data_IF_416110939343
#
_entry.id   IF_416110939343
#
_cell.length_a   1.000
_cell.length_b   1.000
_cell.length_c   1.000
_cell.angle_alpha   90.00
_cell.angle_beta   90.00
_cell.angle_gamma   90.00
#
_symmetry.space_group_name_H-M   'P 1'
#
loop_
_entity.id
_entity.type
_entity.pdbx_description
1 polymer ?
#
# COMPACT_ATOMS: atom_id res chain seq x y z
N UNK A 1 6.88 11.79 -6.91
CA UNK A 1 6.28 10.79 -7.08
C UNK A 1 5.99 9.94 -8.66
N UNK A 2 6.05 8.74 -9.14
CA UNK A 2 4.71 8.16 -10.22
C UNK A 2 3.97 6.99 -9.45
N UNK A 3 3.56 6.71 -10.52
CA UNK A 3 2.19 5.98 -10.08
C UNK A 3 2.02 5.20 -11.45
N UNK A 4 1.96 3.42 -11.33
CA UNK A 4 1.49 2.79 -12.27
C UNK A 4 0.33 2.02 -12.65
N UNK A 5 -0.41 2.70 -11.74
CA UNK A 5 -1.95 1.85 -11.60
C UNK A 5 -3.04 2.61 -10.91
N UNK A 6 -3.97 3.11 -11.21
CA UNK A 6 -4.67 3.23 -9.43
C UNK A 6 -6.36 2.67 -10.04
N UNK A 7 -6.75 1.85 -9.25
CA UNK A 7 -7.99 1.41 -9.36
C UNK A 7 -9.25 1.38 -7.94
N UNK A 8 -9.91 2.30 -8.93
CA UNK A 8 -11.07 3.40 -7.67
C UNK A 8 -11.65 2.01 -6.87
N UNK A 9 -12.06 0.99 -7.70
CA UNK A 9 -12.72 -0.88 -7.32
C UNK A 9 -12.01 -1.85 -7.53
N UNK A 10 -11.57 -2.20 -6.06
CA UNK A 10 -10.41 -3.49 -6.31
C UNK A 10 -10.85 -4.68 -4.81
N UNK A 11 -10.55 -5.85 -5.34
CA UNK A 11 -10.99 -6.66 -4.03
C UNK A 11 -9.98 -7.75 -4.25
N UNK A 12 -9.00 -7.41 -4.39
CA UNK A 12 -7.88 -8.27 -4.52
C UNK A 12 -6.69 -8.04 -3.62
N UNK A 13 -6.74 -6.68 -3.48
CA UNK A 13 -5.20 -6.30 -2.75
C UNK A 13 -6.12 -5.46 -1.14
N UNK A 14 -6.07 -6.72 -0.02
CA UNK A 14 -6.44 -6.53 0.99
C UNK A 14 -8.16 -7.17 0.79
N UNK A 15 -8.76 -6.83 2.34
CA UNK A 15 -10.18 -7.19 2.73
C UNK A 15 -11.41 -6.55 1.90
N UNK A 16 -12.17 -6.90 1.47
CA UNK A 16 -13.71 -6.14 1.27
C UNK A 16 -13.04 -5.45 -0.06
N UNK A 17 -13.89 -4.34 -0.73
CA UNK A 17 -14.31 -3.28 -1.89
C UNK A 17 -12.98 -2.08 -1.51
N UNK A 18 -12.02 -1.96 -1.98
CA UNK A 18 -10.85 -0.79 -1.75
C UNK A 18 -10.43 0.20 -3.26
N UNK A 19 -10.11 0.93 -2.51
CA UNK A 19 -9.27 1.75 -3.44
C UNK A 19 -8.01 1.11 -3.35
N UNK A 20 -6.77 1.06 -4.84
CA UNK A 20 -5.99 0.33 -4.94
C UNK A 20 -4.55 1.50 -5.94
N UNK A 21 -3.98 1.66 -5.03
CA UNK A 21 -2.75 2.87 -5.77
C UNK A 21 -1.46 1.98 -6.09
N UNK A 22 -0.97 1.85 -6.97
CA UNK A 22 0.66 1.28 -6.97
C UNK A 22 1.16 2.08 -7.50
N UNK A 23 1.89 2.27 -6.88
CA UNK A 23 3.08 3.40 -6.62
C UNK A 23 4.17 3.02 -7.58
N UNK A 24 5.63 3.91 -8.19
CA UNK A 24 6.47 3.43 -8.89
C UNK A 24 7.71 3.87 -8.06
N UNK A 25 8.58 2.55 -8.11
CA UNK A 25 10.34 2.86 -7.39
C UNK A 25 9.83 1.59 -6.61
N UNK A 26 11.19 1.22 -6.58
CA UNK A 26 11.66 -0.26 -5.90
C UNK A 26 12.93 -0.59 -5.98
N UNK A 27 13.42 -0.35 -4.48
CA UNK A 27 14.90 -0.76 -4.73
C UNK A 27 15.27 -2.24 -4.75
N UNK A 28 14.13 -3.64 -3.94
CA UNK A 28 14.15 -4.79 -3.95
C UNK A 28 14.67 -5.55 -4.94
N UNK A 29 13.89 -5.58 -5.95
CA UNK A 29 14.64 -6.18 -7.06
C UNK A 29 14.45 -7.90 -7.00
N UNK A 30 13.17 -8.39 -6.37
CA UNK A 30 12.49 -9.60 -5.91
C UNK A 30 12.72 -10.57 -7.16
N UNK A 31 13.42 -11.81 -7.01
CA UNK A 31 13.29 -12.56 -8.21
C UNK A 31 11.45 -12.93 -8.16
N UNK A 32 11.56 -13.24 -9.25
CA UNK A 32 9.68 -13.59 -9.69
C UNK A 32 8.90 -12.82 -9.40
N UNK A 33 8.99 -11.33 -9.05
CA UNK A 33 7.96 -10.39 -9.02
C UNK A 33 7.30 -10.14 -9.71
N UNK A 34 6.03 -10.22 -9.30
CA UNK A 34 4.56 -10.01 -10.36
C UNK A 34 4.64 -8.44 -10.54
N UNK A 35 5.17 -7.33 -10.19
CA UNK A 35 5.10 -5.74 -10.76
C UNK A 35 6.62 -5.23 -10.89
N UNK A 36 7.36 -6.13 -11.67
CA UNK A 36 8.82 -5.68 -12.03
C UNK A 36 8.63 -4.61 -13.15
N UNK A 37 7.47 -4.48 -13.58
CA UNK A 37 7.43 -2.83 -14.12
C UNK A 37 7.00 -1.83 -13.34
N UNK A 38 6.90 -1.88 -12.56
CA UNK A 38 7.37 -0.64 -11.12
C UNK A 38 8.49 -0.48 -10.38
N UNK A 39 9.32 -1.07 -10.55
CA UNK A 39 10.71 -1.20 -10.28
C UNK A 39 11.20 0.50 -10.67
N UNK A 40 10.87 0.78 -11.91
CA UNK A 40 11.37 2.63 -11.79
C UNK A 40 10.82 3.35 -11.57
N UNK A 41 11.23 4.32 -10.71
CA UNK A 41 10.92 5.51 -10.27
C UNK A 41 10.36 6.29 -11.55
N UNK A 42 10.54 6.28 -12.80
CA UNK A 42 10.23 7.09 -13.85
C UNK A 42 9.00 5.88 -14.68
N UNK A 43 8.43 4.78 -13.78
CA UNK A 43 7.55 4.35 -14.42
C UNK A 43 6.40 5.01 -14.56
N UNK A 44 5.14 4.50 -15.75
CA UNK A 44 3.92 5.16 -15.16
C UNK A 44 4.19 6.78 -15.37
N UNK A 45 2.82 7.43 -14.66
CA UNK A 45 2.57 8.95 -14.73
C UNK A 45 2.63 9.39 -13.61
N UNK A 46 3.02 10.66 -13.73
CA UNK A 46 3.30 11.60 -12.46
C UNK A 46 1.75 11.36 -11.58
N UNK A 47 1.73 11.10 -10.16
CA UNK A 47 0.84 11.83 -9.15
C UNK A 47 0.58 12.66 -8.77
N UNK A 48 -0.46 13.12 -9.50
CA UNK A 48 -1.11 14.51 -9.02
C UNK A 48 -2.00 15.20 -8.38
N UNK A 49 -1.96 16.07 -8.34
CA UNK A 49 -3.27 16.51 -6.73
C UNK A 49 -4.58 15.75 -7.52
N UNK A 50 -4.96 16.02 -8.87
CA UNK A 50 -6.18 15.46 -8.77
C UNK A 50 -5.94 13.95 -8.87
N UNK A 51 -5.05 13.32 -9.10
CA UNK A 51 -5.22 12.19 -8.14
C UNK A 51 -5.60 11.76 -6.91
N UNK A 52 -5.11 12.58 -5.97
CA UNK A 52 -4.90 12.69 -4.77
C UNK A 52 -6.42 12.80 -4.27
N UNK A 53 -7.14 13.97 -4.77
CA UNK A 53 -8.44 14.14 -5.14
C UNK A 53 -9.68 13.34 -5.23
N UNK A 54 -8.66 12.48 -6.28
CA UNK A 54 -9.74 11.52 -6.53
C UNK A 54 -9.70 10.28 -5.72
N UNK A 55 -8.66 9.64 -5.38
CA UNK A 55 -9.13 8.73 -4.41
C UNK A 55 -9.66 9.16 -2.99
N UNK A 56 -9.35 10.43 -2.46
CA UNK A 56 -10.28 10.99 -1.66
C UNK A 56 -11.81 10.95 -1.76
N UNK A 57 -12.57 11.24 -2.99
CA UNK A 57 -13.93 11.44 -3.51
C UNK A 57 -14.33 10.30 -3.39
N UNK A 58 -13.60 9.26 -4.06
CA UNK A 58 -13.86 7.59 -4.07
C UNK A 58 -13.85 7.04 -3.01
N UNK A 59 -13.31 7.63 -1.56
CA UNK A 59 -13.62 7.00 -0.41
C UNK A 59 -14.32 7.30 0.14
N UNK A 60 -14.49 8.59 -0.02
CA UNK A 60 -15.94 9.21 0.24
C UNK A 60 -17.58 8.90 -0.29
N UNK A 61 -17.63 8.52 -1.08
CA UNK A 61 -18.51 7.99 -2.03
C UNK A 61 -19.97 6.97 -1.62
N UNK A 62 -20.66 7.53 -1.63
CA UNK A 62 -21.66 5.96 -0.58
C UNK A 62 -22.08 5.50 -2.06
N UNK A 63 -22.30 5.49 -2.88
CA UNK A 63 -23.24 4.31 -3.68
C UNK A 63 -22.40 3.51 -4.18
N UNK A 64 -20.73 3.48 -3.93
CA UNK A 64 -20.10 1.97 -3.98
C UNK A 64 -18.97 2.09 -2.83
N UNK A 65 -19.44 1.51 -1.49
CA UNK A 65 -19.17 1.64 -0.06
C UNK A 65 -17.33 0.72 -0.39
N UNK A 66 -16.62 1.57 -0.28
CA UNK A 66 -14.86 1.28 -0.11
C UNK A 66 -14.27 1.14 1.16
N UNK A 67 -13.64 -0.05 1.61
CA UNK A 67 -13.47 -0.22 3.44
C UNK A 67 -12.15 0.64 3.49
N UNK A 68 -11.51 0.75 2.58
CA UNK A 68 -10.05 1.78 3.08
C UNK A 68 -9.38 1.99 1.51
N UNK A 69 -8.28 2.58 1.35
CA UNK A 69 -6.79 2.65 1.00
C UNK A 69 -5.65 1.18 0.92
N UNK A 70 -5.50 0.78 -0.31
CA UNK A 70 -4.66 -0.02 -0.26
C UNK A 70 -3.33 0.29 -1.16
N UNK A 71 -2.28 0.15 -0.75
CA UNK A 71 -0.84 1.34 -1.34
C UNK A 71 -0.02 -0.32 -1.51
N UNK A 72 0.25 -0.56 -2.54
CA UNK A 72 1.13 -1.65 -3.25
C UNK A 72 2.14 -0.46 -4.40
N UNK A 73 2.37 -2.11 -5.17
CA UNK A 73 3.34 -1.45 -6.74
C UNK A 73 4.71 -1.92 -6.56
N UNK A 74 5.43 -0.74 -6.94
CA UNK A 74 6.87 -0.97 -6.24
C UNK A 74 6.68 -0.58 -4.64
N UNK A 75 7.37 0.11 -4.38
CA UNK A 75 7.66 0.65 -2.76
C UNK A 75 6.55 1.58 -2.57
N UNK A 76 5.68 1.47 -1.59
CA UNK A 76 5.45 3.57 -1.34
C UNK A 76 6.33 3.62 -0.10
N UNK A 77 7.30 2.34 0.68
CA UNK A 77 8.35 2.80 1.49
C UNK A 77 9.39 3.59 0.74
N UNK A 78 9.77 3.21 -0.38
CA UNK A 78 11.02 3.80 -1.07
C UNK A 78 11.37 5.28 -0.41
N UNK A 79 12.40 5.25 -0.47
CA UNK A 79 12.78 6.86 0.30
C UNK A 79 12.15 8.17 -0.65
N UNK A 80 12.51 8.08 -1.94
CA UNK A 80 11.58 9.00 -2.74
C UNK A 80 10.10 8.97 -3.24
N UNK A 81 10.03 8.41 -2.61
CA UNK A 81 8.09 8.47 -2.65
C UNK A 81 7.61 8.89 -1.29
N UNK A 82 8.65 9.35 0.01
CA UNK A 82 7.81 9.34 1.36
C UNK A 82 6.84 10.58 1.43
N UNK A 83 7.41 11.58 0.72
CA UNK A 83 6.97 12.61 1.17
C UNK A 83 5.84 12.82 0.90
N UNK A 84 5.42 12.24 -0.23
CA UNK A 84 3.85 12.27 -1.28
C UNK A 84 3.41 11.23 -0.30
N UNK A 85 3.53 10.49 -0.20
CA UNK A 85 2.93 8.94 0.93
C UNK A 85 1.85 9.32 2.31
N UNK A 86 3.47 10.38 2.73
CA UNK A 86 2.74 10.49 3.94
C UNK A 86 1.85 11.76 3.74
N UNK A 87 1.65 12.71 2.66
CA UNK A 87 0.88 13.53 2.64
C UNK A 87 -0.42 12.99 2.34
N UNK A 88 -0.43 12.23 1.02
CA UNK A 88 -1.75 10.95 1.16
C UNK A 88 -2.50 10.68 2.44
N UNK A 89 -1.37 9.51 2.87
CA UNK A 89 -2.18 8.80 4.49
C UNK A 89 -2.54 9.47 5.38
N UNK A 90 -1.89 10.84 5.39
CA UNK A 90 -2.41 12.01 6.56
C UNK A 90 -3.93 12.58 6.20
N UNK A 91 -3.60 12.53 4.88
CA UNK A 91 -5.11 13.25 4.13
C UNK A 91 -6.62 12.45 4.63
N UNK A 92 -5.96 11.11 4.36
CA UNK A 92 -6.98 10.17 3.82
C UNK A 92 -7.51 9.65 5.42
N UNK A 93 -6.66 9.81 6.82
CA UNK A 93 -7.16 10.13 8.45
C UNK A 93 -7.78 11.00 8.41
N UNK A 94 -7.34 11.94 8.16
CA UNK A 94 -8.07 13.64 8.22
C UNK A 94 -9.63 13.41 7.83
N UNK A 95 -9.25 12.87 6.33
CA UNK A 95 -10.67 13.81 5.72
C UNK A 95 -11.97 12.06 5.00
N UNK A 96 -11.53 10.92 5.98
CA UNK A 96 -11.47 9.82 5.48
C UNK A 96 -11.45 8.97 7.02
N UNK A 97 -12.18 9.08 8.23
CA UNK A 97 -11.45 8.76 9.33
C UNK A 97 -12.28 7.26 9.85
N UNK A 98 -12.90 6.66 8.90
CA UNK A 98 -14.09 5.24 9.14
C UNK A 98 -13.10 4.24 8.30
N UNK A 99 -12.03 4.95 7.19
CA UNK A 99 -11.21 4.08 6.24
C UNK A 99 -10.02 3.72 6.99
N UNK A 100 -9.51 2.54 6.34
CA UNK A 100 -8.30 1.46 6.90
C UNK A 100 -7.49 1.98 6.08
N UNK A 101 -6.39 1.71 6.18
CA UNK A 101 -5.39 1.86 5.11
C UNK A 101 -4.11 0.42 5.23
N UNK A 102 -3.91 0.18 4.27
CA UNK A 102 -3.23 -1.13 4.10
C UNK A 102 -1.96 -1.14 3.08
N UNK A 103 -0.94 -0.89 3.38
CA UNK A 103 0.39 -1.31 2.67
C UNK A 103 1.05 -2.21 2.63
N UNK A 104 2.02 -2.48 1.27
CA UNK A 104 2.91 -3.64 1.08
C UNK A 104 3.94 -3.08 0.84
N UNK A 105 5.06 -3.79 1.70
CA UNK A 105 6.32 -3.07 1.46
C UNK A 105 7.46 -4.38 1.32
N UNK A 106 8.33 -4.17 0.72
CA UNK A 106 9.47 -5.12 0.54
C UNK A 106 10.83 -4.92 2.06
N UNK A 107 10.38 -3.71 2.96
CA UNK A 107 11.45 -3.18 3.95
C UNK A 107 10.28 -4.27 5.08
N UNK A 108 11.41 -4.49 6.10
CA UNK A 108 10.90 -5.17 7.49
C UNK A 108 10.46 -4.19 8.43
N UNK A 109 9.77 -4.30 9.24
CA UNK A 109 9.03 -3.67 10.43
C UNK A 109 10.40 -3.11 11.20
N UNK A 110 10.74 -4.24 12.27
CA UNK A 110 12.28 -4.00 12.50
C UNK A 110 13.69 -2.84 11.85
N UNK A 111 13.33 -2.88 10.35
CA UNK A 111 14.36 -2.18 10.10
C UNK A 111 14.08 -0.67 9.14
N UNK A 112 12.79 -0.45 9.80
CA UNK A 112 12.52 0.91 9.08
C UNK A 112 12.95 1.97 9.73
N UNK A 113 13.30 3.01 8.61
CA UNK A 113 13.94 4.28 9.50
C UNK A 113 13.23 4.86 9.16
N UNK A 114 13.28 6.25 10.34
CA UNK A 114 12.52 6.92 11.51
C UNK A 114 11.38 7.64 10.26
N UNK A 115 11.82 8.34 9.32
CA UNK A 115 11.11 8.58 8.14
C UNK A 115 10.40 8.27 7.67
N UNK A 116 10.26 6.33 7.63
CA UNK A 116 9.55 5.56 7.01
C UNK A 116 8.54 4.96 8.33
N UNK A 117 9.27 5.22 9.55
CA UNK A 117 8.14 4.78 10.52
C UNK A 117 6.98 6.04 10.21
N UNK A 118 7.53 7.63 10.20
CA UNK A 118 6.24 8.51 10.08
C UNK A 118 4.96 8.31 9.28
N UNK A 119 5.67 7.05 8.15
CA UNK A 119 4.35 6.95 7.24
C UNK A 119 3.60 6.40 8.27
N UNK A 120 4.43 4.68 8.11
CA UNK A 120 3.85 3.79 8.51
C UNK A 120 2.29 4.05 10.25
N UNK A 121 3.12 4.96 10.71
CA UNK A 121 2.21 5.65 12.12
C UNK A 121 0.69 5.47 11.55
N UNK A 122 0.63 6.01 10.29
CA UNK A 122 -1.08 6.59 9.46
C UNK A 122 -1.52 4.90 8.99
N UNK A 123 -0.50 4.23 9.40
CA UNK A 123 -0.91 2.61 8.28
C UNK A 123 -2.03 1.89 9.63
N UNK A 124 -2.67 1.08 8.55
CA UNK A 124 -3.78 0.48 10.00
C UNK A 124 -3.01 -1.10 9.91
N UNK A 125 -2.58 -1.71 8.52
CA UNK A 125 -1.94 -3.08 8.35
C UNK A 125 -0.75 -3.10 7.61
N UNK A 126 0.33 -3.41 7.85
CA UNK A 126 1.47 -3.42 7.23
C UNK A 126 1.86 -4.58 6.63
N UNK A 127 1.69 -5.31 5.30
CA UNK A 127 2.42 -6.32 4.83
C UNK A 127 4.03 -6.09 4.58
N UNK A 128 4.54 -6.57 5.35
CA UNK A 128 6.03 -6.75 5.17
C UNK A 128 7.08 -7.69 4.99
N UNK A 129 8.49 -7.35 4.22
CA UNK A 129 9.27 -7.89 3.68
C UNK A 129 9.34 -8.34 2.36
N UNK A 130 10.40 -8.84 2.19
CA UNK A 130 10.53 -9.00 0.44
C UNK A 130 9.60 -10.59 0.10
N UNK A 131 9.30 -10.36 -1.38
CA UNK A 131 8.89 -11.94 -2.15
C UNK A 131 10.15 -12.46 -1.76
N UNK A 132 10.01 -13.75 -1.59
CA UNK A 132 11.13 -14.61 -1.70
C UNK A 132 10.45 -16.38 -2.42
N UNK A 133 10.62 -15.82 -3.52
CA UNK A 133 10.26 -17.20 -5.03
C UNK A 133 10.41 -18.58 -4.44
N UNK A 134 11.75 -18.91 -3.61
CA UNK A 134 11.40 -20.33 -2.62
C UNK A 134 10.33 -20.53 -1.79
N UNK A 135 9.69 -19.52 -1.10
CA UNK A 135 8.90 -19.75 -0.28
C UNK A 135 7.49 -19.04 -0.29
N UNK A 136 7.43 -18.93 -1.63
CA UNK A 136 6.01 -18.73 -2.75
C UNK A 136 4.90 -19.48 -2.47
N UNK A 137 3.50 -19.19 -1.83
CA UNK A 137 2.56 -20.07 -1.74
C UNK A 137 1.17 -18.99 -1.34
N UNK A 138 0.71 -19.35 -3.05
CA UNK A 138 -0.70 -18.98 -3.54
C UNK A 138 -1.75 -18.92 -2.33
N UNK A 139 -1.41 -20.31 -1.44
CA UNK A 139 -2.86 -19.96 -0.56
C UNK A 139 -2.29 -19.08 0.53
N UNK A 140 -1.53 -18.43 0.93
CA UNK A 140 -1.14 -17.28 1.28
C UNK A 140 -2.20 -16.30 1.15
N UNK A 141 -3.17 -15.74 2.56
CA UNK A 141 -3.82 -14.12 2.34
C UNK A 141 -2.93 -13.04 2.21
N UNK A 142 -3.10 -12.50 1.63
CA UNK A 142 -2.28 -11.00 1.56
C UNK A 142 -1.09 -10.94 1.12
N UNK A 143 0.18 -12.12 1.05
CA UNK A 143 1.26 -12.05 0.93
C UNK A 143 1.66 -13.29 -0.12
N UNK A 144 2.71 -13.10 -0.42
CA UNK A 144 2.92 -14.11 -1.77
C UNK A 144 3.80 -15.00 -1.35
N UNK A 145 4.88 -14.86 -0.06
CA UNK A 145 5.45 -15.87 0.02
C UNK A 145 5.85 -15.80 1.68
N UNK A 146 5.81 -17.20 2.57
CA UNK A 146 5.23 -17.20 3.83
C UNK A 146 6.34 -16.56 4.85
N UNK A 147 7.65 -16.29 4.54
CA UNK A 147 8.40 -14.91 5.10
C UNK A 147 8.30 -14.04 5.24
N UNK A 148 6.54 -13.15 4.24
CA UNK A 148 6.21 -11.97 5.13
C UNK A 148 4.94 -12.20 5.98
N UNK A 149 4.98 -10.99 6.57
CA UNK A 149 4.04 -10.90 8.17
C UNK A 149 3.18 -9.99 7.56
N UNK A 150 1.73 -10.30 8.03
CA UNK A 150 0.72 -9.22 7.95
C UNK A 150 0.49 -8.49 9.82
N UNK A 151 1.21 -7.01 9.44
CA UNK A 151 1.20 -6.88 10.61
C UNK A 151 0.16 -5.78 10.99
N UNK A 152 -0.89 -6.07 12.12
CA UNK A 152 -2.03 -5.96 12.25
C UNK A 152 -1.99 -4.51 13.17
N UNK A 153 -1.60 -2.93 12.76
CA UNK A 153 -1.22 -2.12 13.85
C UNK A 153 -2.03 -1.50 14.25
N UNK A 154 -3.74 -1.56 13.96
CA UNK A 154 -4.67 -0.93 15.00
C UNK A 154 -5.36 -2.36 15.43
N UNK A 155 -5.73 -2.08 16.41
CA UNK A 155 -6.74 -3.18 17.51
C UNK A 155 -7.50 -3.29 17.43
N UNK A 156 -8.52 -2.71 16.54
CA UNK A 156 -9.98 -2.56 15.83
C UNK A 156 -10.11 -3.27 14.77
N UNK A 157 -8.89 -3.82 14.08
CA UNK A 157 -8.93 -4.47 13.18
C UNK A 157 -8.40 -5.88 13.39
N UNK A 158 -8.09 -6.10 14.55
CA UNK A 158 -7.87 -7.54 15.20
C UNK A 158 -8.99 -8.52 14.87
N UNK A 159 -9.83 -7.72 15.42
CA UNK A 159 -11.43 -8.58 15.50
C UNK A 159 -12.25 -8.84 14.30
N UNK A 160 -11.52 -8.22 13.45
CA UNK A 160 -12.12 -8.50 11.52
C UNK A 160 -11.63 -9.49 10.56
N UNK A 161 -10.74 -10.77 11.33
CA UNK A 161 -9.81 -11.77 10.75
C UNK A 161 -10.67 -12.49 10.36
#
# INVERSE_FOLDING_TARGET
>A
MNISQYYPVDVINGPGTRCTLFVSGCVHQCKGCYNQSTWSLSAGVEFTQENEDAIIRDLQDTRIFRRGLSLSGGDPLHPQNLSVVLTLVKRVKRECPNKDIWMWTGYTLADLTDSQKEVVNYVDVLVDGKFEKALADPSLQWRGSSNQVVHYLTENLILDK
#
